data_IF_669512067243
#
_entry.id   IF_669512067243
#
_cell.length_a   1.000
_cell.length_b   1.000
_cell.length_c   1.000
_cell.angle_alpha   90.00
_cell.angle_beta   90.00
_cell.angle_gamma   90.00
#
_symmetry.space_group_name_H-M   'P 1'
#
loop_
_entity.id
_entity.type
_entity.pdbx_description
1 polymer ?
#
# COMPACT_ATOMS: atom_id res chain seq x y z
N UNK A 1 4.87 13.62 7.37
CA UNK A 1 3.38 13.53 8.43
C UNK A 1 2.93 12.37 8.97
N UNK A 2 1.76 12.09 9.72
CA UNK A 2 2.19 10.89 10.12
C UNK A 2 0.53 10.97 10.41
N UNK A 3 -0.44 10.10 9.83
CA UNK A 3 -2.19 10.19 10.09
C UNK A 3 -2.40 8.72 10.88
N UNK A 4 -3.05 8.70 11.98
CA UNK A 4 -2.83 7.49 12.79
C UNK A 4 -4.76 7.50 12.60
N UNK A 5 -5.19 5.96 12.56
CA UNK A 5 -6.82 5.86 12.29
C UNK A 5 -6.53 4.27 11.63
N UNK A 6 -8.13 3.88 11.06
CA UNK A 6 -8.27 2.70 10.50
C UNK A 6 -7.51 2.77 8.70
N UNK A 7 -7.02 1.65 8.49
CA UNK A 7 -6.35 2.22 7.36
C UNK A 7 -6.74 2.24 6.13
N UNK A 8 -8.18 1.96 6.16
CA UNK A 8 -9.01 2.67 5.02
C UNK A 8 -9.35 4.46 4.68
N UNK A 9 -9.83 4.44 5.92
CA UNK A 9 -9.49 6.23 6.71
C UNK A 9 -8.54 6.85 6.07
N UNK A 10 -7.46 6.40 6.11
CA UNK A 10 -5.99 6.82 6.38
C UNK A 10 -5.42 7.37 5.05
N UNK A 11 -5.73 6.15 4.22
CA UNK A 11 -5.38 6.28 2.60
C UNK A 11 -5.82 7.35 1.82
N UNK A 12 -7.71 7.12 2.37
CA UNK A 12 -8.42 8.27 1.71
C UNK A 12 -8.12 9.91 1.96
N UNK A 13 -7.48 10.05 3.04
CA UNK A 13 -6.61 11.37 3.81
C UNK A 13 -5.56 11.36 3.47
N UNK A 14 -4.36 10.39 3.38
CA UNK A 14 -3.53 10.58 2.45
C UNK A 14 -3.20 11.65 1.30
N UNK A 15 -1.88 12.71 1.11
CA UNK A 15 -2.31 14.00 -0.24
C UNK A 15 -2.02 12.96 -1.12
N UNK A 16 -2.14 13.06 -2.31
CA UNK A 16 -2.26 11.95 -3.58
C UNK A 16 -0.58 12.30 -3.80
N UNK A 17 -0.18 11.16 -4.25
CA UNK A 17 1.48 11.16 -4.45
C UNK A 17 0.98 10.41 -6.50
N UNK A 18 2.44 9.80 -6.74
CA UNK A 18 2.95 10.07 -8.07
C UNK A 18 2.58 8.43 -7.86
N UNK A 19 3.01 8.06 -7.27
CA UNK A 19 3.37 6.45 -6.90
C UNK A 19 3.18 6.21 -5.50
N UNK A 20 2.19 5.16 -4.73
CA UNK A 20 2.13 4.50 -3.64
C UNK A 20 2.77 3.15 -4.03
N UNK A 21 3.34 2.82 -2.75
CA UNK A 21 4.25 1.70 -2.58
C UNK A 21 3.71 0.70 -1.45
N UNK A 22 2.97 -0.54 -1.82
CA UNK A 22 2.17 -0.83 -1.02
C UNK A 22 2.57 -2.45 -0.69
N UNK A 23 2.70 -3.01 0.40
CA UNK A 23 2.65 -4.44 0.88
C UNK A 23 1.98 -5.45 -0.28
N UNK A 24 2.33 -6.40 -0.64
CA UNK A 24 1.38 -7.11 -0.93
C UNK A 24 1.34 -8.23 0.20
N UNK A 25 0.31 -9.15 0.27
CA UNK A 25 -0.39 -9.98 0.94
C UNK A 25 0.85 -11.53 0.52
N UNK A 26 1.29 -12.47 1.59
CA UNK A 26 1.94 -13.72 0.75
C UNK A 26 1.22 -14.42 0.35
N UNK A 27 -0.15 -14.15 0.21
CA UNK A 27 -0.92 -15.14 -0.43
C UNK A 27 -1.92 -14.03 -1.35
N UNK A 28 -1.41 -13.93 -2.25
CA UNK A 28 -2.01 -12.20 -2.69
C UNK A 28 -3.68 -12.01 -2.84
N UNK A 29 -4.03 -11.28 -2.68
CA UNK A 29 -5.81 -10.82 -2.41
C UNK A 29 -5.94 -9.90 -3.55
N UNK A 30 -6.57 -10.16 -5.20
CA UNK A 30 -6.80 -9.14 -5.77
C UNK A 30 -7.37 -8.31 -6.15
N UNK A 31 -8.66 -8.26 -4.86
CA UNK A 31 -9.80 -7.39 -4.31
C UNK A 31 -8.90 -6.26 -3.56
N UNK A 32 -7.92 -6.61 -2.55
CA UNK A 32 -7.27 -5.98 -1.83
C UNK A 32 -6.64 -5.16 -2.64
N UNK A 33 -5.96 -5.77 -4.22
CA UNK A 33 -4.97 -4.76 -4.93
C UNK A 33 -5.88 -3.81 -5.63
N UNK A 34 -7.24 -4.19 -6.03
CA UNK A 34 -7.94 -3.33 -6.44
C UNK A 34 -8.56 -2.30 -6.05
N UNK A 35 -8.76 -2.37 -4.80
CA UNK A 35 -9.42 -1.59 -3.86
C UNK A 35 -8.13 -0.51 -3.23
N UNK A 36 -7.28 -1.13 -3.47
CA UNK A 36 -6.27 0.14 -3.34
C UNK A 36 -5.92 1.26 -4.82
N UNK A 37 -5.70 0.33 -5.79
CA UNK A 37 -5.79 1.53 -6.83
C UNK A 37 -6.96 2.17 -6.89
N UNK A 38 -8.32 1.83 -6.67
CA UNK A 38 -9.16 2.46 -6.75
C UNK A 38 -9.21 3.99 -5.83
N UNK A 39 -8.71 3.48 -3.66
CA UNK A 39 -8.61 4.50 -3.29
C UNK A 39 -7.44 5.76 -3.45
N UNK A 40 -6.39 4.73 -3.70
CA UNK A 40 -5.52 5.96 -3.69
C UNK A 40 -5.30 7.03 -5.37
N UNK A 41 -6.25 6.22 -5.87
CA UNK A 41 -6.52 7.41 -7.33
C UNK A 41 -5.15 7.50 -8.37
N UNK A 42 -3.74 6.47 -7.85
CA UNK A 42 -2.13 6.76 -8.49
C UNK A 42 -2.10 5.43 -9.00
N UNK A 43 -0.37 5.58 -9.55
CA UNK A 43 0.06 4.57 -9.48
C UNK A 43 0.32 3.88 -8.57
N UNK A 44 -0.01 2.44 -8.32
CA UNK A 44 0.62 1.51 -7.32
C UNK A 44 2.01 0.50 -7.36
N UNK A 45 2.64 0.47 -6.47
CA UNK A 45 3.83 -0.55 -6.78
C UNK A 45 3.19 -1.60 -5.55
N UNK A 46 3.15 -2.75 -6.09
CA UNK A 46 2.90 -3.50 -5.25
C UNK A 46 4.23 -4.71 -4.79
N UNK A 47 4.87 -4.93 -3.72
CA UNK A 47 5.80 -5.23 -3.18
C UNK A 47 5.72 -6.71 -1.98
N UNK A 48 6.00 -7.97 -2.75
CA UNK A 48 6.15 -9.05 -1.24
C UNK A 48 7.93 -8.96 -1.03
N UNK A 49 7.30 -9.33 0.35
CA UNK A 49 8.59 -9.59 0.90
C UNK A 49 8.89 -10.95 0.88
N UNK A 50 10.49 -11.50 0.41
CA UNK A 50 10.69 -13.17 0.39
C UNK A 50 11.02 -13.57 1.45
N UNK A 51 11.26 -13.18 2.57
CA UNK A 51 11.48 -13.05 4.30
C UNK A 51 13.00 -13.35 4.49
N UNK A 52 13.48 -12.86 3.92
CA UNK A 52 15.09 -13.11 3.97
C UNK A 52 15.86 -11.56 3.64
N UNK A 53 14.96 -10.36 3.49
CA UNK A 53 15.30 -9.53 3.21
C UNK A 53 15.47 -8.16 4.43
N UNK A 54 16.25 -7.33 4.29
CA UNK A 54 16.26 -6.91 5.26
C UNK A 54 16.77 -4.98 5.14
N UNK A 55 15.53 -4.28 4.92
CA UNK A 55 15.28 -3.35 4.90
C UNK A 55 15.87 -1.90 5.70
N UNK A 56 16.92 -2.30 6.58
CA UNK A 56 17.71 -1.80 7.41
C UNK A 56 19.04 -2.16 7.36
N UNK A 57 19.56 -3.33 6.78
CA UNK A 57 21.13 -3.63 6.69
C UNK A 57 22.04 -3.09 6.13
#
# INVERSE_FOLDING_TARGET
>A
MIIVGKFPDCIKQTPQGDIDFIGLQSIPDFQFVHQMIDMTGSSCLFMSDSGSESALA
#
